data_IF_988420071525
#
_entry.id   IF_988420071525
#
_cell.length_a   1.000
_cell.length_b   1.000
_cell.length_c   1.000
_cell.angle_alpha   90.00
_cell.angle_beta   90.00
_cell.angle_gamma   90.00
#
_symmetry.space_group_name_H-M   'P 1'
#
loop_
_entity.id
_entity.type
_entity.pdbx_description
1 polymer ?
#
# COMPACT_ATOMS: atom_id res chain seq x y z
N UNK A 1 -6.08 -7.33 7.41
CA UNK A 1 -6.29 -7.94 8.59
C UNK A 1 -5.39 -9.03 8.59
N UNK A 2 -4.52 -9.77 9.94
CA UNK A 2 -4.67 -10.92 10.09
C UNK A 2 -5.58 -11.51 11.08
N UNK A 3 -6.11 -12.96 10.54
CA UNK A 3 -7.28 -13.27 11.55
C UNK A 3 -7.37 -14.82 11.41
N UNK A 4 -7.70 -14.78 12.66
CA UNK A 4 -7.66 -16.58 13.47
C UNK A 4 -9.27 -17.16 13.45
N UNK A 5 -9.82 -17.85 12.95
CA UNK A 5 -11.16 -18.12 13.15
C UNK A 5 -10.99 -19.18 14.17
N UNK A 6 -12.02 -18.99 14.98
CA UNK A 6 -12.38 -19.64 16.48
C UNK A 6 -13.35 -20.45 16.38
N UNK A 7 -14.11 -20.92 17.25
CA UNK A 7 -15.81 -21.73 17.20
C UNK A 7 -16.74 -20.47 18.13
N UNK A 8 -16.03 -19.48 19.08
CA UNK A 8 -16.56 -18.40 19.22
C UNK A 8 -17.06 -16.99 18.27
N UNK A 9 -15.82 -17.10 17.39
CA UNK A 9 -15.90 -16.49 16.95
C UNK A 9 -14.59 -16.07 15.84
N UNK A 10 -13.88 -15.15 14.73
CA UNK A 10 -13.02 -14.59 14.37
C UNK A 10 -12.81 -13.93 15.63
N UNK A 11 -10.30 -13.90 15.62
CA UNK A 11 -9.84 -13.45 16.59
C UNK A 11 -8.80 -12.72 15.37
N UNK A 12 -8.79 -11.34 16.14
CA UNK A 12 -7.77 -10.53 14.87
C UNK A 12 -6.14 -10.37 15.29
N UNK A 13 -5.93 -11.15 15.03
CA UNK A 13 -4.67 -11.17 15.55
C UNK A 13 -3.47 -9.66 15.46
N UNK A 14 -3.93 -9.03 13.75
CA UNK A 14 -2.95 -7.51 13.37
C UNK A 14 -4.18 -7.12 12.64
N UNK A 15 -4.06 -5.72 12.75
CA UNK A 15 -4.66 -4.79 11.57
C UNK A 15 -3.81 -3.56 11.20
N UNK A 16 -4.21 -3.11 10.09
CA UNK A 16 -3.29 -2.21 9.35
C UNK A 16 -4.22 -1.14 8.43
N UNK A 17 -4.22 -0.46 8.50
CA UNK A 17 -5.59 0.92 7.32
C UNK A 17 -4.28 1.98 6.88
N UNK A 18 -4.69 2.47 5.53
CA UNK A 18 -4.18 3.15 4.86
C UNK A 18 -4.41 4.67 5.42
N UNK A 19 -5.26 4.94 6.79
CA UNK A 19 -5.17 6.69 7.50
C UNK A 19 -3.84 6.28 8.26
N UNK A 20 -3.63 4.95 8.93
CA UNK A 20 -2.29 5.20 10.18
C UNK A 20 -1.14 5.27 8.71
N UNK A 21 -1.41 5.33 7.79
CA UNK A 21 -0.24 5.53 6.51
C UNK A 21 -0.46 7.26 6.35
N UNK A 22 -1.76 7.86 6.78
CA UNK A 22 -1.79 9.68 6.63
C UNK A 22 -1.54 9.84 7.94
N UNK A 23 -1.99 9.44 8.93
CA UNK A 23 -1.52 10.22 10.25
C UNK A 23 -0.49 9.69 10.99
N UNK A 24 -0.21 8.50 10.99
CA UNK A 24 1.65 8.07 11.71
C UNK A 24 2.49 7.76 10.44
N UNK A 25 3.00 8.58 9.71
CA UNK A 25 3.96 8.15 8.37
C UNK A 25 3.95 9.30 7.56
N UNK A 26 2.77 10.32 7.57
CA UNK A 26 2.91 11.07 6.89
C UNK A 26 2.52 11.28 5.35
N UNK A 27 1.95 10.24 4.81
CA UNK A 27 1.21 9.84 3.50
C UNK A 27 0.20 10.89 2.93
N UNK A 28 0.56 11.40 1.80
CA UNK A 28 -0.44 12.64 1.51
C UNK A 28 -0.97 12.29 0.13
N UNK A 29 -0.67 11.16 -0.30
CA UNK A 29 -1.23 10.95 -1.53
C UNK A 29 -2.58 10.19 -1.30
N UNK A 30 -3.16 9.79 -2.86
CA UNK A 30 -4.56 8.58 -1.97
C UNK A 30 -4.37 7.73 -1.42
N UNK A 31 -5.29 7.44 -0.65
CA UNK A 31 -4.99 6.24 0.34
C UNK A 31 -5.70 4.55 -0.05
N UNK A 32 -6.24 5.18 -1.81
CA UNK A 32 -6.99 4.52 -2.63
C UNK A 32 -6.18 3.66 -3.98
N UNK A 33 -4.72 3.68 -3.65
CA UNK A 33 -3.65 3.27 -4.66
C UNK A 33 -3.18 2.36 -4.65
N UNK A 34 -2.47 1.57 -5.46
CA UNK A 34 -1.13 0.78 -5.34
C UNK A 34 -0.08 0.79 -4.21
N UNK A 35 0.05 1.94 -4.48
CA UNK A 35 0.69 2.65 -3.81
C UNK A 35 0.62 2.85 -1.82
N UNK A 36 -0.23 2.98 -1.58
CA UNK A 36 -0.57 3.20 -0.57
C UNK A 36 -1.58 1.32 0.05
N UNK A 37 -1.87 0.91 -0.75
CA UNK A 37 -2.12 -0.77 -0.73
C UNK A 37 -0.51 -1.20 -0.62
N UNK A 38 0.39 -1.23 -0.57
CA UNK A 38 1.80 -1.72 -0.83
C UNK A 38 2.22 -1.67 0.78
N UNK A 39 2.21 0.09 0.65
CA UNK A 39 2.40 0.42 2.53
C UNK A 39 1.72 -0.47 3.56
N UNK A 40 0.52 0.11 2.99
CA UNK A 40 -0.25 -1.00 4.06
C UNK A 40 -0.33 -2.58 4.52
N UNK A 41 -0.04 -2.89 3.42
CA UNK A 41 0.01 -4.48 3.52
C UNK A 41 1.76 -4.72 4.50
N UNK A 42 3.05 -4.02 3.51
CA UNK A 42 3.84 -4.05 4.54
C UNK A 42 4.00 -3.73 5.86
N UNK A 43 3.09 -2.56 6.35
CA UNK A 43 3.02 -2.27 7.58
C UNK A 43 2.39 -3.19 8.19
N UNK A 44 1.47 -4.07 7.88
CA UNK A 44 0.51 -5.59 8.61
C UNK A 44 1.65 -6.44 8.84
N UNK A 45 2.43 -6.75 7.60
CA UNK A 45 3.37 -7.60 7.62
C UNK A 45 4.63 -7.37 8.76
N UNK A 46 4.65 -5.93 8.82
CA UNK A 46 5.90 -6.08 10.07
C UNK A 46 5.16 -6.13 11.77
N UNK A 47 3.58 -5.65 11.64
CA UNK A 47 2.85 -5.96 12.69
C UNK A 47 2.59 -7.35 13.03
N UNK A 48 3.03 -8.22 11.91
CA UNK A 48 2.49 -9.63 12.04
C UNK A 48 4.01 -10.30 12.33
N UNK A 49 5.18 -9.92 11.83
CA UNK A 49 6.16 -10.22 12.60
C UNK A 49 6.83 -9.91 13.84
N UNK A 50 6.43 -8.75 14.75
CA UNK A 50 7.04 -8.48 15.91
C UNK A 50 5.49 -9.21 17.17
N UNK A 51 4.89 -10.11 15.96
CA UNK A 51 4.00 -11.15 17.19
C UNK A 51 4.22 -12.48 16.98
N UNK A 52 5.57 -12.66 16.26
CA UNK A 52 5.67 -13.82 16.20
C UNK A 52 5.16 -14.71 14.87
N UNK A 53 3.89 -14.26 14.27
CA UNK A 53 2.85 -14.56 13.13
C UNK A 53 4.37 -14.62 11.58
N UNK A 54 4.41 -15.65 11.04
CA UNK A 54 5.28 -15.77 9.76
C UNK A 54 4.77 -16.44 8.70
N UNK A 55 3.12 -17.06 8.76
CA UNK A 55 2.33 -17.44 7.41
C UNK A 55 0.82 -16.97 7.47
N UNK A 56 0.44 -16.54 6.93
CA UNK A 56 -0.21 -16.30 6.34
C UNK A 56 -1.25 -17.09 5.07
N UNK A 57 -2.62 -16.72 4.73
CA UNK A 57 -3.13 -17.37 3.82
C UNK A 57 -4.04 -16.03 2.87
N UNK A 58 -3.86 -15.27 1.98
CA UNK A 58 -4.42 -14.50 1.65
C UNK A 58 -6.29 -15.14 1.02
N UNK A 59 -6.86 -13.75 1.94
CA UNK A 59 -8.48 -14.07 1.50
C UNK A 59 -8.73 -12.92 0.38
N UNK A 60 -9.27 -13.09 -0.14
CA UNK A 60 -10.22 -11.96 -1.15
C UNK A 60 -11.57 -11.57 -0.80
N UNK A 61 -12.54 -12.36 -0.38
CA UNK A 61 -13.27 -11.93 -0.11
C UNK A 61 -14.34 -12.62 -1.42
N UNK A 62 -15.59 -11.44 -1.88
CA UNK A 62 -15.73 -11.74 -3.58
C UNK A 62 -15.05 -11.05 -3.90
N UNK A 63 -13.96 -10.41 -3.80
CA UNK A 63 -13.16 -9.39 -5.11
C UNK A 63 -12.67 -11.09 -6.51
N UNK A 64 -13.39 -10.28 -7.70
CA UNK A 64 -12.25 -10.90 -8.43
C UNK A 64 -10.18 -11.08 -8.82
N UNK A 65 -10.23 -12.00 -8.60
CA UNK A 65 -8.35 -12.15 -8.86
C UNK A 65 -8.10 -11.87 -9.83
N UNK A 66 -7.74 -10.01 -10.44
CA UNK A 66 -7.17 -9.73 -11.25
C UNK A 66 -5.67 -9.57 -11.10
N UNK A 67 -4.73 -9.38 -12.37
CA UNK A 67 -3.45 -9.45 -12.09
C UNK A 67 -3.05 -7.87 -11.83
N UNK A 68 -2.16 -7.66 -10.65
CA UNK A 68 -1.68 -6.41 -10.89
C UNK A 68 -2.66 -5.52 -10.11
N UNK A 69 -4.09 -6.16 -9.13
CA UNK A 69 -4.97 -5.40 -8.83
C UNK A 69 -4.31 -4.80 -7.50
N UNK A 70 -4.99 -3.71 -6.51
CA UNK A 70 -4.81 -3.01 -5.36
C UNK A 70 -4.78 -4.43 -4.39
N UNK A 71 -5.30 -5.14 -4.21
CA UNK A 71 -5.28 -6.45 -3.41
C UNK A 71 -4.10 -7.16 -3.14
N UNK A 72 -3.00 -7.43 -4.70
CA UNK A 72 -2.04 -7.92 -4.71
C UNK A 72 -0.72 -6.91 -4.31
N UNK A 73 -1.18 -5.82 -4.82
CA UNK A 73 -0.34 -4.95 -4.20
C UNK A 73 -0.02 -4.86 -2.79
N UNK A 74 -1.09 -5.00 -1.64
CA UNK A 74 -1.29 -5.25 -0.62
C UNK A 74 -0.59 -6.46 -0.17
N UNK A 75 -0.81 -7.80 -1.31
CA UNK A 75 -0.07 -9.21 -0.53
C UNK A 75 1.98 -8.52 -1.11
N UNK A 76 1.66 -8.02 -1.99
CA UNK A 76 3.27 -7.42 -2.17
C UNK A 76 4.05 -6.97 -1.12
N UNK A 77 3.52 -5.72 -0.27
CA UNK A 77 4.22 -5.62 0.38
C UNK A 77 3.84 -6.37 2.39
N UNK A 78 2.87 -6.90 2.05
CA UNK A 78 3.28 -8.14 3.67
C UNK A 78 4.49 -9.10 2.98
N UNK A 79 4.47 -9.67 1.98
CA UNK A 79 5.81 -10.49 1.56
C UNK A 79 7.06 -9.81 1.52
N UNK A 80 6.64 -8.66 1.17
CA UNK A 80 8.47 -8.01 1.50
C UNK A 80 8.61 -7.41 3.11
N UNK A 81 7.50 -7.68 3.56
CA UNK A 81 7.97 -7.50 5.38
C UNK A 81 7.87 -8.65 5.80
N UNK A 82 8.42 -9.59 5.13
CA UNK A 82 8.55 -11.27 5.70
C UNK A 82 7.35 -12.28 6.27
N UNK A 83 6.59 -11.46 5.18
CA UNK A 83 5.07 -13.02 5.66
C UNK A 83 4.98 -13.52 4.45
N UNK A 84 4.65 -15.35 4.89
CA UNK A 84 4.96 -15.93 4.30
C UNK A 84 3.66 -16.29 3.60
N UNK A 85 3.19 -15.94 2.25
CA UNK A 85 1.84 -16.46 1.85
C UNK A 85 1.89 -17.12 0.23
N UNK A 86 1.40 -18.14 0.45
CA UNK A 86 1.25 -18.98 -1.01
C UNK A 86 0.89 -18.20 -1.89
N UNK A 87 2.04 -17.85 -3.03
CA UNK A 87 1.14 -17.14 -4.50
C UNK A 87 1.77 -17.75 -5.27
N UNK A 88 1.40 -17.14 -7.07
CA UNK A 88 2.01 -17.04 -7.65
C UNK A 88 2.41 -15.56 -8.14
N UNK A 89 4.15 -15.93 -8.28
CA UNK A 89 4.83 -14.12 -8.62
C UNK A 89 4.18 -13.21 -9.86
N UNK A 90 3.88 -14.11 -11.14
CA UNK A 90 2.78 -13.32 -12.22
C UNK A 90 1.53 -12.76 -12.14
N UNK A 91 0.83 -12.90 -10.75
CA UNK A 91 -0.44 -11.92 -10.17
C UNK A 91 0.45 -10.47 -9.64
N UNK A 92 1.46 -10.46 -9.38
CA UNK A 92 1.90 -9.25 -8.36
C UNK A 92 1.77 -8.34 -9.51
N UNK A 93 1.91 -6.69 -9.03
CA UNK A 93 2.35 -5.49 -9.68
C UNK A 93 3.26 -5.47 -9.71
N UNK A 94 3.80 -4.67 -11.26
CA UNK A 94 5.10 -4.69 -11.21
C UNK A 94 5.52 -3.34 -10.25
N UNK A 95 7.07 -3.44 -10.10
CA UNK A 95 7.50 -2.08 -8.84
C UNK A 95 7.36 -1.17 -9.28
N UNK A 96 6.88 -0.41 -10.60
CA UNK A 96 6.58 0.43 -11.47
C UNK A 96 5.18 0.89 -10.80
N UNK A 97 4.47 -0.04 -11.19
CA UNK A 97 2.97 0.37 -10.80
C UNK A 97 3.12 0.39 -9.00
N UNK A 98 3.59 -0.19 -8.35
CA UNK A 98 3.60 0.07 -6.23
C UNK A 98 4.25 1.14 -6.46
N UNK A 99 5.14 1.37 -6.90
CA UNK A 99 5.98 3.17 -6.36
C UNK A 99 5.27 4.22 -6.83
N UNK A 100 4.11 3.69 -8.29
CA UNK A 100 3.37 4.63 -8.66
C UNK A 100 3.97 5.67 -9.65
N UNK A 101 4.92 5.08 -10.63
CA UNK A 101 5.51 5.95 -11.50
C UNK A 101 4.35 5.76 -12.90
N UNK A 102 3.24 5.13 -13.01
CA UNK A 102 2.43 5.30 -13.71
C UNK A 102 1.58 6.86 -13.53
N UNK A 103 1.46 7.18 -12.10
CA UNK A 103 0.31 8.13 -11.80
C UNK A 103 1.40 9.16 -11.83
N UNK A 104 2.67 9.67 -11.72
CA UNK A 104 3.80 10.75 -12.14
C UNK A 104 3.86 10.80 -13.75
N UNK A 105 3.48 9.67 -14.59
CA UNK A 105 3.39 9.98 -16.37
C UNK A 105 1.81 10.48 -16.55
N UNK A 106 1.15 10.04 -15.43
CA UNK A 106 -0.26 10.46 -15.96
C UNK A 106 -0.32 12.03 -15.58
N UNK A 107 0.70 12.16 -14.33
CA UNK A 107 0.54 13.59 -13.88
C UNK A 107 0.86 14.61 -14.84
N UNK A 108 2.66 14.40 -15.31
CA UNK A 108 2.84 14.95 -16.29
C UNK A 108 2.46 15.27 -17.34
N UNK A 109 1.69 14.24 -18.05
CA UNK A 109 0.95 14.27 -19.64
C UNK A 109 -0.10 15.48 -19.30
N UNK A 110 -0.99 15.25 -18.08
CA UNK A 110 -2.06 15.91 -17.56
C UNK A 110 -1.59 17.68 -17.82
N UNK A 111 -0.48 17.70 -16.80
CA UNK A 111 -0.14 19.29 -16.61
C UNK A 111 0.68 20.06 -17.91
N UNK A 112 0.60 18.81 -19.05
CA UNK A 112 1.36 19.58 -20.42
C UNK A 112 -0.09 19.44 -21.34
N UNK A 113 -1.17 18.99 -21.21
CA UNK A 113 -2.20 18.63 -22.18
C UNK A 113 -3.09 19.27 -21.55
N UNK A 114 -3.68 19.39 -20.72
CA UNK A 114 -4.72 19.95 -19.86
C UNK A 114 -4.45 20.33 -17.91
N UNK A 115 -4.29 21.66 -18.15
CA UNK A 115 -3.76 21.83 -16.70
C UNK A 115 -5.28 21.92 -15.94
N UNK A 116 -6.50 22.45 -16.39
CA UNK A 116 -7.56 22.07 -15.52
C UNK A 116 -8.25 20.61 -15.24
N UNK A 117 -8.00 20.07 -15.92
CA UNK A 117 -8.27 18.27 -15.45
C UNK A 117 -6.84 18.30 -14.65
N UNK A 118 -6.11 18.11 -14.89
CA UNK A 118 -4.58 18.30 -13.85
C UNK A 118 -5.42 18.53 -12.79
N UNK A 119 -5.59 19.58 -12.57
CA UNK A 119 -6.07 20.36 -11.16
C UNK A 119 -7.21 19.99 -10.26
N UNK A 120 -8.27 19.48 -11.06
CA UNK A 120 -9.12 18.67 -10.66
C UNK A 120 -8.78 17.38 -10.19
N UNK A 121 -8.27 16.36 -11.07
CA UNK A 121 -7.79 15.11 -10.65
C UNK A 121 -7.18 14.88 -9.37
N UNK A 122 -6.09 15.53 -9.46
CA UNK A 122 -4.70 15.75 -8.36
C UNK A 122 -5.12 16.52 -7.35
N UNK A 123 -6.43 17.55 -7.21
CA UNK A 123 -7.15 18.30 -6.09
C UNK A 123 -6.70 17.93 -4.70
N UNK A 124 -7.02 16.87 -4.70
CA UNK A 124 -6.37 15.82 -3.24
C UNK A 124 -5.05 15.55 -3.02
N UNK A 125 -3.85 15.40 -3.79
CA UNK A 125 -2.58 15.52 -3.93
C UNK A 125 -2.10 17.06 -3.45
N UNK A 126 -2.59 17.98 -4.45
CA UNK A 126 -2.53 19.58 -4.38
C UNK A 126 -2.81 20.13 -2.93
N UNK A 127 -3.45 19.83 -2.81
CA UNK A 127 -4.38 20.71 -1.05
C UNK A 127 -3.81 19.69 -0.29
N UNK A 128 -2.86 18.83 -0.53
CA UNK A 128 -2.03 17.75 0.65
C UNK A 128 -0.07 18.33 0.55
N UNK A 129 0.21 19.49 -0.08
CA UNK A 129 1.08 19.95 -0.80
C UNK A 129 2.16 18.37 -1.02
N UNK A 130 1.11 17.58 -2.16
CA UNK A 130 2.19 17.01 -2.65
C UNK A 130 2.12 16.98 -4.59
N UNK A 131 3.17 17.23 -4.94
CA UNK A 131 2.86 17.39 -6.21
C UNK A 131 2.70 15.53 -6.36
N UNK A 132 2.19 15.05 -7.78
CA UNK A 132 1.77 13.96 -8.28
C UNK A 132 2.93 13.10 -9.11
N UNK A 133 3.85 14.01 -9.53
CA UNK A 133 4.81 14.01 -10.04
C UNK A 133 6.17 13.38 -9.62
N UNK A 134 5.90 13.56 -7.90
CA UNK A 134 6.46 13.14 -6.80
C UNK A 134 6.12 12.10 -6.03
N UNK A 135 5.51 11.12 -6.41
CA UNK A 135 4.94 10.34 -5.60
C UNK A 135 5.79 9.25 -5.59
N UNK A 136 6.71 8.58 -6.19
CA UNK A 136 7.34 8.06 -6.14
C UNK A 136 8.64 7.87 -5.05
N UNK A 137 8.82 9.23 -5.03
CA UNK A 137 10.16 10.02 -4.07
C UNK A 137 9.38 10.02 -2.94
N UNK A 138 8.06 10.28 -2.78
CA UNK A 138 7.72 10.31 -1.61
C UNK A 138 6.64 8.59 -1.05
N UNK A 139 7.03 7.88 -1.96
CA UNK A 139 6.33 6.69 -1.19
C UNK A 139 7.95 6.18 -0.75
N UNK A 140 9.33 6.13 -1.10
CA UNK A 140 10.27 5.99 -0.59
C UNK A 140 10.53 6.08 0.93
N UNK A 141 9.99 7.62 0.68
CA UNK A 141 9.96 8.59 2.01
C UNK A 141 9.35 7.57 3.41
N UNK A 142 7.81 7.21 2.65
CA UNK A 142 6.98 6.70 3.98
C UNK A 142 7.22 5.26 4.08
N UNK A 143 7.95 4.67 2.67
CA UNK A 143 8.52 3.28 3.32
C UNK A 143 9.69 3.18 4.01
N UNK A 144 10.65 4.51 3.81
CA UNK A 144 11.82 4.12 5.03
C UNK A 144 11.17 4.43 6.52
N UNK A 145 10.25 5.82 6.57
CA UNK A 145 9.79 5.89 7.93
C UNK A 145 9.00 4.91 8.42
N UNK A 146 8.25 3.77 7.93
CA UNK A 146 7.63 2.27 8.52
C UNK A 146 8.63 1.98 8.85
N UNK A 147 9.73 1.69 7.62
CA UNK A 147 11.09 0.68 8.64
C UNK A 147 11.83 0.95 9.24
N UNK A 148 12.02 2.48 9.76
CA UNK A 148 12.65 3.08 10.42
C UNK A 148 11.65 2.59 12.17
N UNK A 149 10.57 3.17 12.07
CA UNK A 149 9.84 3.04 13.22
C UNK A 149 9.61 1.41 13.59
N UNK A 150 9.70 0.57 12.77
CA UNK A 150 9.71 -0.66 13.35
C UNK A 150 11.06 -1.24 13.76
N UNK A 151 12.51 -0.31 13.59
CA UNK A 151 13.86 -1.04 13.95
C UNK A 151 13.67 -0.97 15.81
N UNK A 152 12.97 0.59 16.03
CA UNK A 152 13.18 0.73 17.34
C UNK A 152 12.41 0.55 18.47
N UNK A 153 11.40 -0.77 18.15
CA UNK A 153 10.72 -1.27 19.26
C UNK A 153 11.04 -2.98 19.15
#
# INVERSE_FOLDING_TARGET
QLVKPRPQGDEVLASATSMELRRGYGWKASCKNSSAAYLTGYLLGVKASKLGIKEAVLNLGLHRPVKGSTLFAALKGALDAGLEIPHSEEILPSEDRIRGKHVEEYATRLASEDPELYAKRFSGYLARGLKPEELTKHFEKVLAKIKEATKTL
#
